data_IF_216105992764
#
_entry.id   IF_216105992764
#
_cell.length_a   1.000
_cell.length_b   1.000
_cell.length_c   1.000
_cell.angle_alpha   90.00
_cell.angle_beta   90.00
_cell.angle_gamma   90.00
#
_symmetry.space_group_name_H-M   'P 1'
#
loop_
_entity.id
_entity.type
_entity.pdbx_description
1 polymer ?
#
# COMPACT_ATOMS: atom_id res chain seq x y z
N UNK A 1 66.79 -73.92 -22.57
CA UNK A 1 67.18 -73.10 -22.91
C UNK A 1 66.84 -71.79 -22.82
N UNK A 2 67.08 -70.90 -22.02
CA UNK A 2 67.80 -69.70 -22.41
C UNK A 2 66.35 -68.65 -22.68
N UNK A 3 66.38 -67.54 -22.09
CA UNK A 3 66.91 -66.67 -20.95
C UNK A 3 65.94 -64.95 -20.93
N UNK A 4 65.41 -65.08 -20.20
CA UNK A 4 65.66 -63.61 -19.28
C UNK A 4 65.38 -62.42 -19.98
N UNK A 5 64.52 -62.02 -18.76
CA UNK A 5 64.68 -60.59 -18.32
C UNK A 5 63.63 -58.77 -18.88
N UNK A 6 62.97 -58.22 -18.22
CA UNK A 6 63.21 -57.36 -18.45
C UNK A 6 61.56 -56.26 -17.35
N UNK A 7 62.39 -55.92 -16.53
CA UNK A 7 61.48 -55.08 -15.27
C UNK A 7 60.77 -54.05 -15.99
N UNK A 8 59.99 -53.31 -15.27
CA UNK A 8 59.50 -51.47 -15.32
C UNK A 8 57.77 -52.26 -15.00
N UNK A 9 58.14 -51.26 -13.88
CA UNK A 9 56.58 -50.52 -13.25
C UNK A 9 56.06 -49.71 -13.88
N UNK A 10 54.57 -49.99 -14.29
CA UNK A 10 53.61 -48.86 -14.97
C UNK A 10 52.95 -48.59 -13.93
N UNK A 11 53.25 -46.97 -13.38
CA UNK A 11 52.04 -46.55 -12.44
C UNK A 11 50.77 -46.39 -13.08
N UNK A 12 49.92 -47.01 -11.94
CA UNK A 12 48.38 -46.70 -12.23
C UNK A 12 48.06 -45.67 -11.66
N UNK A 13 47.20 -44.87 -13.29
CA UNK A 13 46.53 -43.47 -12.92
C UNK A 13 45.32 -44.50 -12.28
N UNK A 14 44.66 -43.70 -11.71
CA UNK A 14 43.25 -44.31 -10.64
C UNK A 14 42.33 -42.66 -11.45
N UNK A 15 41.49 -43.59 -12.88
CA UNK A 15 40.81 -42.35 -13.50
C UNK A 15 39.41 -42.54 -12.29
N UNK A 16 39.50 -41.44 -11.38
CA UNK A 16 38.49 -40.74 -10.11
C UNK A 16 37.25 -40.67 -11.57
N UNK A 17 36.70 -41.60 -11.52
CA UNK A 17 35.24 -41.37 -11.70
C UNK A 17 34.50 -39.61 -11.78
N UNK A 18 34.40 -38.82 -12.94
CA UNK A 18 33.65 -37.60 -12.29
C UNK A 18 32.07 -37.82 -12.39
N UNK A 19 31.39 -38.35 -11.19
CA UNK A 19 30.14 -38.38 -11.14
C UNK A 19 29.69 -37.17 -11.97
N UNK A 20 28.54 -37.54 -12.59
CA UNK A 20 27.95 -36.16 -13.18
C UNK A 20 26.96 -35.59 -12.56
N UNK A 21 26.77 -34.34 -12.40
CA UNK A 21 26.11 -33.05 -11.45
C UNK A 21 24.86 -33.73 -11.86
N UNK A 22 23.97 -34.01 -11.00
CA UNK A 22 22.59 -33.91 -11.25
C UNK A 22 21.60 -32.94 -12.33
N UNK A 23 21.20 -33.12 -13.46
CA UNK A 23 20.94 -31.89 -13.54
C UNK A 23 19.90 -30.96 -13.08
N UNK A 24 20.48 -30.24 -13.05
CA UNK A 24 20.21 -28.84 -12.08
C UNK A 24 18.51 -28.36 -12.82
N UNK A 25 17.45 -28.29 -12.46
CA UNK A 25 15.95 -28.40 -12.71
C UNK A 25 15.86 -27.08 -13.36
N UNK A 26 15.81 -26.85 -14.42
CA UNK A 26 15.62 -25.75 -15.56
C UNK A 26 14.85 -24.93 -14.47
N UNK A 27 15.93 -23.42 -14.24
CA UNK A 27 15.65 -22.34 -13.49
C UNK A 27 14.46 -21.78 -14.74
N UNK A 28 12.92 -21.93 -13.79
CA UNK A 28 12.00 -21.14 -14.64
C UNK A 28 12.50 -19.51 -14.47
N UNK A 29 12.59 -19.55 -16.55
CA UNK A 29 13.06 -17.92 -16.77
C UNK A 29 12.03 -16.68 -15.62
N UNK A 30 12.85 -15.86 -15.38
CA UNK A 30 11.87 -14.71 -14.36
C UNK A 30 11.57 -14.77 -13.48
N UNK A 31 12.44 -15.37 -12.44
CA UNK A 31 12.32 -15.39 -11.27
C UNK A 31 13.33 -14.50 -10.42
N UNK A 32 13.29 -13.66 -9.63
CA UNK A 32 14.11 -12.48 -8.88
C UNK A 32 14.35 -12.63 -7.86
N UNK A 33 15.73 -12.52 -7.20
CA UNK A 33 15.98 -12.34 -6.16
C UNK A 33 15.74 -10.94 -5.40
N UNK A 34 14.27 -11.17 -4.57
CA UNK A 34 13.55 -9.84 -4.15
C UNK A 34 14.54 -9.38 -2.90
N UNK A 35 14.94 -8.25 -2.35
CA UNK A 35 15.27 -7.81 -1.10
C UNK A 35 14.20 -7.11 -0.79
N UNK A 36 13.50 -6.76 0.74
CA UNK A 36 12.63 -6.16 1.00
C UNK A 36 13.14 -5.11 2.14
N UNK A 37 12.80 -3.70 1.67
CA UNK A 37 13.40 -2.69 2.79
C UNK A 37 11.87 -2.38 3.29
N UNK A 38 11.93 -2.56 4.91
CA UNK A 38 10.87 -2.27 5.68
C UNK A 38 9.83 -3.33 5.80
N UNK A 39 10.24 -4.64 6.65
CA UNK A 39 8.98 -5.32 6.74
C UNK A 39 7.65 -4.40 7.88
N UNK A 40 7.16 -3.26 6.82
CA UNK A 40 6.14 -2.23 7.39
C UNK A 40 4.63 -3.47 7.01
N UNK A 41 4.07 -3.33 7.15
CA UNK A 41 2.31 -3.97 6.26
C UNK A 41 2.27 -4.10 5.02
N UNK A 42 2.59 -3.16 4.45
CA UNK A 42 2.72 -3.21 2.87
C UNK A 42 4.10 -4.17 2.61
N UNK A 43 5.43 -3.75 3.65
CA UNK A 43 6.53 -4.70 2.29
C UNK A 43 6.27 -6.21 3.32
N UNK A 44 6.38 -6.29 3.97
CA UNK A 44 6.19 -7.67 4.67
C UNK A 44 4.91 -8.94 3.32
N UNK A 45 3.58 -7.98 3.49
CA UNK A 45 2.33 -8.96 2.50
C UNK A 45 2.89 -8.46 1.30
N UNK A 46 3.99 -7.98 0.56
CA UNK A 46 3.73 -8.03 -0.95
C UNK A 46 5.14 -9.02 -0.94
N UNK A 47 5.88 -8.57 0.38
CA UNK A 47 7.11 -10.18 0.17
C UNK A 47 6.66 -11.51 0.30
N UNK A 48 5.78 -11.76 1.12
CA UNK A 48 4.64 -12.74 1.22
C UNK A 48 4.00 -13.20 -0.19
N UNK A 49 3.33 -11.76 -0.52
CA UNK A 49 2.81 -12.51 -1.97
C UNK A 49 4.39 -12.76 -3.14
N UNK A 50 5.39 -12.23 -3.49
CA UNK A 50 5.68 -12.33 -4.05
C UNK A 50 6.93 -13.40 -4.17
N UNK A 51 6.94 -14.13 -2.94
CA UNK A 51 7.25 -15.84 -2.66
C UNK A 51 6.61 -16.53 -3.04
N UNK A 52 5.15 -16.63 -3.01
CA UNK A 52 4.08 -16.97 -3.12
C UNK A 52 3.98 -17.57 -4.64
N UNK A 53 4.33 -16.71 -5.46
CA UNK A 53 4.70 -16.81 -6.78
C UNK A 53 6.29 -17.14 -7.09
N UNK A 54 6.82 -17.76 -6.22
CA UNK A 54 7.97 -18.46 -6.22
C UNK A 54 9.17 -17.33 -6.91
N UNK A 55 9.14 -16.09 -6.27
CA UNK A 55 10.46 -15.41 -6.20
C UNK A 55 10.95 -15.42 -4.88
N UNK A 56 12.58 -15.41 -4.77
CA UNK A 56 13.37 -15.44 -3.65
C UNK A 56 13.62 -14.43 -3.01
N UNK A 57 12.73 -14.37 -1.75
CA UNK A 57 13.01 -13.17 -0.76
C UNK A 57 14.23 -13.58 -0.37
N UNK A 58 15.47 -12.76 -0.65
CA UNK A 58 17.00 -12.99 -0.31
C UNK A 58 16.99 -12.05 0.93
N UNK A 59 16.35 -11.22 1.58
CA UNK A 59 16.35 -11.01 2.71
C UNK A 59 15.41 -9.47 2.98
N UNK A 60 14.82 -9.05 4.26
CA UNK A 60 14.08 -8.10 4.58
C UNK A 60 15.03 -7.80 5.86
N UNK A 61 14.65 -6.11 5.46
CA UNK A 61 14.92 -4.94 6.79
C UNK A 61 13.86 -5.13 7.79
N UNK A 62 14.10 -5.12 8.86
CA UNK A 62 12.86 -4.77 10.25
C UNK A 62 13.46 -3.97 11.34
N UNK A 63 13.14 -3.10 11.74
CA UNK A 63 13.86 -1.98 12.99
C UNK A 63 12.59 -2.38 14.35
N UNK A 64 11.71 -2.11 14.14
CA UNK A 64 10.82 -2.02 14.91
C UNK A 64 10.34 -3.82 15.84
N UNK A 65 9.95 -4.03 16.87
CA UNK A 65 9.39 -5.37 17.07
C UNK A 65 8.33 -5.68 16.68
N UNK A 66 7.13 -5.35 15.97
CA UNK A 66 6.19 -5.32 15.14
C UNK A 66 6.71 -5.75 13.96
N UNK A 67 7.52 -5.22 13.09
CA UNK A 67 8.11 -5.31 12.07
C UNK A 67 8.63 -6.87 12.27
N UNK A 68 9.43 -6.72 12.65
CA UNK A 68 10.26 -8.47 13.31
C UNK A 68 9.11 -9.51 13.00
N UNK A 69 8.27 -9.15 14.18
CA UNK A 69 7.42 -10.58 14.28
C UNK A 69 6.60 -10.42 12.74
N UNK A 70 6.59 -9.42 12.20
CA UNK A 70 5.34 -9.74 11.01
C UNK A 70 6.73 -10.24 9.73
N UNK A 71 8.12 -9.84 10.08
CA UNK A 71 8.72 -10.71 9.37
C UNK A 71 8.68 -12.32 9.54
N UNK A 72 8.58 -12.67 10.49
CA UNK A 72 8.78 -13.88 11.25
C UNK A 72 7.15 -14.63 10.93
N UNK A 73 6.19 -13.89 10.73
CA UNK A 73 4.88 -14.23 10.49
C UNK A 73 4.87 -14.64 9.20
N UNK A 74 5.31 -13.61 8.15
CA UNK A 74 4.83 -14.01 6.24
C UNK A 74 5.58 -13.94 5.95
N UNK A 75 7.33 -13.91 6.36
CA UNK A 75 8.34 -14.48 5.44
C UNK A 75 9.08 -15.34 6.34
N UNK A 76 9.11 -16.36 6.88
CA UNK A 76 9.59 -17.31 7.79
C UNK A 76 10.75 -17.90 7.10
N UNK A 77 11.93 -17.95 7.91
CA UNK A 77 13.17 -18.40 7.58
C UNK A 77 13.90 -17.44 6.64
N UNK A 78 13.37 -16.09 6.06
CA UNK A 78 13.91 -15.20 5.31
C UNK A 78 14.45 -13.93 6.25
N UNK A 79 16.22 -14.36 6.40
CA UNK A 79 17.30 -13.36 7.45
C UNK A 79 16.87 -11.86 7.03
N UNK A 80 16.97 -11.50 8.13
CA UNK A 80 16.86 -10.17 8.53
C UNK A 80 18.00 -9.16 8.30
N UNK A 81 18.28 -8.76 8.06
CA UNK A 81 19.06 -7.92 6.95
C UNK A 81 19.54 -6.65 7.05
N UNK A 82 20.85 -5.92 6.90
CA UNK A 82 20.82 -4.51 6.83
C UNK A 82 20.68 -3.91 5.70
N UNK A 83 20.16 -2.89 5.23
CA UNK A 83 19.98 -2.19 4.33
C UNK A 83 21.31 -2.40 2.97
N UNK A 84 22.07 -2.03 3.01
CA UNK A 84 23.62 -2.02 2.30
C UNK A 84 23.90 -3.97 1.81
N UNK A 85 23.13 -4.71 2.59
CA UNK A 85 23.49 -6.21 2.33
C UNK A 85 22.46 -6.68 1.58
N UNK A 86 21.13 -6.02 1.57
CA UNK A 86 19.70 -6.70 0.90
C UNK A 86 20.17 -5.58 -0.51
N UNK A 87 20.29 -4.39 -0.66
CA UNK A 87 20.66 -3.83 -1.59
C UNK A 87 21.64 -4.87 -2.87
N UNK A 88 23.30 -5.11 -2.01
CA UNK A 88 23.82 -6.35 -2.61
C UNK A 88 23.38 -7.61 -3.47
N UNK A 89 22.64 -8.14 -2.67
CA UNK A 89 21.71 -9.23 -2.95
C UNK A 89 20.78 -9.99 -3.72
N UNK A 90 20.08 -8.42 -3.69
CA UNK A 90 18.80 -8.50 -4.32
C UNK A 90 19.06 -8.12 -5.94
N UNK A 91 17.80 -8.70 -6.86
CA UNK A 91 18.05 -8.21 -8.68
C UNK A 91 16.43 -7.27 -8.72
N UNK A 92 15.78 -7.24 -7.40
CA UNK A 92 14.57 -6.12 -7.54
C UNK A 92 14.84 -5.60 -5.61
N UNK A 93 15.33 -4.92 -5.62
CA UNK A 93 14.62 -4.21 -4.11
C UNK A 93 13.47 -3.49 -4.06
N UNK A 94 12.49 -3.79 -2.75
CA UNK A 94 11.37 -3.41 -2.75
C UNK A 94 11.40 -2.44 -1.27
N UNK A 95 11.12 -1.00 -2.52
CA UNK A 95 11.35 -0.33 -0.82
C UNK A 95 9.91 -0.24 -0.49
N UNK A 96 9.64 0.01 0.66
CA UNK A 96 8.15 -0.09 1.70
C UNK A 96 8.11 0.50 2.97
N UNK A 97 9.32 1.99 2.51
CA UNK A 97 8.99 2.74 3.55
C UNK A 97 8.01 3.35 3.31
N UNK A 98 8.20 4.61 4.65
CA UNK A 98 7.40 6.06 4.54
C UNK A 98 8.23 6.72 4.05
N UNK A 99 7.24 7.68 3.46
CA UNK A 99 6.95 9.01 1.81
C UNK A 99 8.31 9.39 2.24
N UNK A 100 7.97 10.57 3.65
CA UNK A 100 9.65 10.65 4.02
C UNK A 100 11.14 10.47 4.05
N UNK A 101 10.86 9.10 4.36
CA UNK A 101 11.96 8.33 4.33
C UNK A 101 12.19 7.81 2.76
N UNK A 102 11.84 7.89 1.82
CA UNK A 102 11.76 7.33 0.59
C UNK A 102 13.14 7.74 -0.02
N UNK A 103 12.92 9.10 0.00
CA UNK A 103 14.02 10.30 -0.81
C UNK A 103 15.14 9.93 -0.33
N UNK A 104 15.68 10.32 0.91
CA UNK A 104 16.76 10.31 1.41
C UNK A 104 17.31 8.60 1.92
N UNK A 105 16.43 7.66 1.60
CA UNK A 105 17.34 6.57 1.73
C UNK A 105 17.30 6.31 0.13
N UNK A 106 17.27 6.48 -0.72
CA UNK A 106 17.42 6.40 -2.08
C UNK A 106 18.71 7.31 -2.46
N UNK A 107 19.00 8.06 -2.57
CA UNK A 107 19.86 9.30 -2.44
C UNK A 107 21.39 9.05 -1.45
N UNK A 108 20.85 8.24 -0.21
CA UNK A 108 21.91 7.64 0.88
C UNK A 108 22.56 6.62 0.17
N UNK A 109 21.87 5.70 0.12
CA UNK A 109 22.51 3.96 -0.93
C UNK A 109 23.46 4.63 -2.14
N UNK A 110 22.36 5.73 -2.92
CA UNK A 110 23.53 5.97 -4.15
C UNK A 110 24.65 6.81 -3.55
N UNK A 111 25.00 7.74 -2.60
CA UNK A 111 26.01 8.40 -2.43
C UNK A 111 27.22 7.04 -1.76
N UNK A 112 26.51 6.40 -1.52
CA UNK A 112 27.17 4.96 -0.90
C UNK A 112 28.00 4.03 -1.81
N UNK A 113 27.35 4.61 -2.80
CA UNK A 113 27.38 3.53 -4.16
C UNK A 113 27.47 1.99 -4.44
N UNK A 114 25.92 1.90 -3.33
CA UNK A 114 25.15 0.65 -3.16
C UNK A 114 24.56 0.39 -4.47
N UNK A 115 23.85 0.81 -5.54
CA UNK A 115 23.00 0.44 -5.97
C UNK A 115 23.76 -0.21 -7.45
N UNK A 116 22.86 -1.18 -8.15
CA UNK A 116 23.67 -2.00 -9.33
C UNK A 116 23.13 -1.61 -10.86
N UNK A 117 23.58 -1.44 -11.32
CA UNK A 117 23.16 -1.41 -13.26
C UNK A 117 22.28 -2.81 -13.45
N UNK A 118 21.16 -2.23 -13.82
CA UNK A 118 20.01 -3.06 -14.16
C UNK A 118 19.42 -3.71 -12.80
N UNK A 119 19.43 -3.26 -11.60
CA UNK A 119 19.01 -3.42 -10.89
C UNK A 119 17.58 -3.02 -11.01
N UNK A 120 16.50 -3.77 -10.71
CA UNK A 120 15.04 -3.53 -10.63
C UNK A 120 15.14 -2.61 -9.29
N UNK A 121 14.45 -1.62 -8.92
CA UNK A 121 13.78 -0.56 -7.59
C UNK A 121 12.70 -0.23 -7.86
N UNK A 122 11.71 -0.69 -7.09
CA UNK A 122 10.55 -0.57 -6.75
C UNK A 122 9.84 0.13 -5.23
N UNK A 123 9.40 0.94 -5.40
CA UNK A 123 8.56 1.48 -4.42
C UNK A 123 7.35 1.45 -4.30
N UNK A 124 6.33 1.50 -3.08
CA UNK A 124 4.84 1.58 -2.83
C UNK A 124 4.24 2.83 -2.73
N UNK A 125 4.98 4.01 -2.78
CA UNK A 125 4.27 5.42 -2.37
C UNK A 125 3.46 4.99 -3.19
N UNK A 126 2.36 5.69 -2.53
CA UNK A 126 0.88 6.28 -4.01
C UNK A 126 1.01 7.82 -4.20
N UNK A 127 1.86 8.74 -3.78
CA UNK A 127 2.57 9.87 -3.67
C UNK A 127 3.44 10.17 -4.72
N UNK A 128 4.80 9.60 -4.70
CA UNK A 128 5.45 9.85 -5.74
C UNK A 128 6.01 8.85 -6.75
N UNK A 129 5.96 9.00 -7.60
CA UNK A 129 6.02 8.38 -9.25
C UNK A 129 7.94 8.04 -9.11
N UNK A 130 8.09 7.66 -10.71
CA UNK A 130 9.61 6.88 -10.70
C UNK A 130 10.95 8.14 -10.43
N UNK A 131 10.25 9.12 -10.98
CA UNK A 131 11.32 10.60 -10.50
C UNK A 131 12.25 10.26 -9.46
N UNK A 132 11.21 10.06 -7.93
CA UNK A 132 12.03 9.88 -6.46
C UNK A 132 13.15 9.41 -7.11
N UNK A 133 13.15 8.25 -7.32
CA UNK A 133 14.13 7.16 -7.71
C UNK A 133 15.34 7.61 -8.25
N UNK A 134 15.75 8.75 -9.28
CA UNK A 134 16.49 9.15 -10.13
C UNK A 134 17.98 9.19 -9.99
N UNK A 135 18.14 9.35 -7.91
CA UNK A 135 19.93 9.10 -7.38
C UNK A 135 20.21 7.50 -7.75
N UNK A 136 19.05 6.63 -7.85
CA UNK A 136 19.26 4.79 -8.10
C UNK A 136 19.36 4.78 -9.43
N UNK A 137 18.58 5.56 -10.27
CA UNK A 137 18.42 5.74 -11.96
C UNK A 137 19.66 5.78 -12.23
N UNK A 138 20.73 7.18 -11.58
CA UNK A 138 21.93 7.37 -12.57
C UNK A 138 23.52 6.55 -12.38
N UNK A 139 22.56 5.65 -11.65
CA UNK A 139 23.72 4.52 -10.83
C UNK A 139 23.49 3.04 -11.56
N UNK A 140 22.51 3.64 -12.93
CA UNK A 140 22.19 2.37 -13.49
C UNK A 140 21.14 1.30 -13.73
N UNK A 141 20.28 1.76 -12.15
CA UNK A 141 19.26 0.65 -11.75
C UNK A 141 18.02 1.20 -12.44
N UNK A 142 17.00 0.20 -11.97
CA UNK A 142 15.56 0.57 -13.38
C UNK A 142 14.32 1.22 -12.51
N UNK A 143 14.31 2.44 -12.22
CA UNK A 143 13.07 3.08 -11.17
C UNK A 143 11.57 2.24 -11.70
N UNK A 144 10.99 1.60 -10.65
CA UNK A 144 9.57 1.20 -10.76
C UNK A 144 8.93 2.04 -9.62
N UNK A 145 7.52 2.32 -10.20
CA UNK A 145 6.64 3.02 -9.13
C UNK A 145 5.61 1.94 -9.01
N UNK A 146 5.13 1.01 -7.78
CA UNK A 146 4.11 0.26 -7.90
C UNK A 146 2.99 0.60 -6.53
N UNK A 147 1.86 0.87 -6.65
CA UNK A 147 1.15 1.46 -5.33
C UNK A 147 -0.36 0.48 -5.33
N UNK A 148 -0.19 -0.42 -4.77
CA UNK A 148 -1.51 -1.00 -4.27
C UNK A 148 -2.68 0.01 -3.58
N UNK A 149 -4.19 0.20 -4.39
CA UNK A 149 -4.54 0.96 -3.99
C UNK A 149 -6.21 0.08 -2.96
N UNK A 150 -5.48 -0.40 -1.67
CA UNK A 150 -5.78 -1.28 -0.68
C UNK A 150 -5.11 -0.54 1.00
N UNK A 151 -5.87 -0.60 1.60
CA UNK A 151 -5.82 -0.53 3.02
C UNK A 151 -4.94 -1.92 3.76
N UNK A 152 -3.74 -1.89 4.31
CA UNK A 152 -3.02 -2.71 4.56
C UNK A 152 -3.04 -3.05 5.96
N UNK A 153 -3.55 -4.23 6.72
CA UNK A 153 -3.42 -4.73 7.57
C UNK A 153 -2.08 -5.19 8.64
N UNK A 154 -1.51 -5.64 7.77
CA UNK A 154 -0.30 -6.71 7.59
C UNK A 154 -0.19 -7.74 8.33
N UNK A 155 -1.30 -8.58 8.24
CA UNK A 155 -2.19 -9.89 8.13
C UNK A 155 -1.87 -11.08 6.75
N UNK A 156 -1.29 -12.22 6.61
CA UNK A 156 -1.69 -12.81 5.35
C UNK A 156 -2.90 -13.12 4.74
N UNK A 157 -4.11 -12.67 5.57
CA UNK A 157 -5.59 -12.48 4.89
C UNK A 157 -5.19 -11.00 3.71
N UNK A 158 -4.35 -10.24 3.64
CA UNK A 158 -3.86 -9.11 2.69
C UNK A 158 -3.67 -9.49 1.54
N UNK A 159 -2.85 -10.81 1.33
CA UNK A 159 -2.38 -11.17 0.27
C UNK A 159 -3.21 -11.72 -0.33
N UNK A 160 -4.52 -12.46 0.16
CA UNK A 160 -6.01 -12.91 -0.84
C UNK A 160 -6.68 -11.81 -1.41
N UNK A 161 -6.59 -10.19 -0.90
CA UNK A 161 -7.26 -9.44 -0.84
C UNK A 161 -6.20 -8.36 -2.02
N UNK A 162 -5.01 -8.75 -2.33
CA UNK A 162 -4.21 -8.11 -3.47
C UNK A 162 -5.14 -8.48 -4.89
N UNK A 163 -5.52 -10.13 -4.61
CA UNK A 163 -6.10 -10.31 -6.47
C UNK A 163 -7.62 -9.26 -6.21
N UNK A 164 -7.38 -9.27 -7.87
CA UNK A 164 -8.11 -8.41 -8.37
C UNK A 164 -7.62 -6.47 -8.09
N UNK A 165 -6.84 -6.19 -6.68
CA UNK A 165 -6.42 -5.06 -6.32
C UNK A 165 -5.77 -4.39 -7.24
N UNK A 166 -6.24 -3.08 -7.65
CA UNK A 166 -5.99 -2.17 -8.53
C UNK A 166 -4.38 -1.57 -8.25
N UNK A 167 -3.49 -1.96 -9.34
CA UNK A 167 -2.37 -0.97 -8.53
C UNK A 167 -1.51 0.29 -9.79
N UNK A 168 -1.41 1.32 -9.29
CA UNK A 168 -1.01 2.30 -10.16
C UNK A 168 0.34 1.98 -10.27
N UNK A 169 0.64 2.13 -11.87
CA UNK A 169 2.31 1.78 -12.24
C UNK A 169 2.67 3.19 -12.86
N UNK A 170 3.84 3.86 -12.29
CA UNK A 170 4.36 4.73 -13.01
C UNK A 170 6.19 3.77 -13.40
N UNK A 171 6.49 4.34 -14.12
CA UNK A 171 8.12 3.54 -14.82
C UNK A 171 8.24 4.40 -16.49
N UNK A 172 9.65 4.67 -16.81
CA UNK A 172 10.11 4.85 -17.67
C UNK A 172 9.46 3.61 -18.80
N UNK A 173 9.10 4.37 -20.10
CA UNK A 173 8.07 3.23 -21.31
C UNK A 173 8.62 2.90 -21.54
N UNK A 174 9.86 2.04 -21.62
CA UNK A 174 11.12 0.95 -22.15
C UNK A 174 10.94 -0.02 -20.90
N UNK A 175 10.47 0.17 -19.78
CA UNK A 175 10.76 -0.60 -18.48
C UNK A 175 9.00 -1.28 -18.01
N UNK A 176 8.15 -0.20 -18.71
CA UNK A 176 6.69 -0.26 -18.06
C UNK A 176 6.13 -1.81 -17.73
N UNK A 177 6.49 -2.14 -18.93
CA UNK A 177 5.74 -4.31 -19.40
C UNK A 177 6.03 -4.81 -18.03
N UNK A 178 8.11 -4.70 -17.24
CA UNK A 178 7.84 -5.07 -16.62
C UNK A 178 6.94 -4.80 -15.04
N UNK A 179 7.26 -3.46 -14.95
CA UNK A 179 6.26 -2.96 -13.33
C UNK A 179 4.77 -3.31 -13.55
N UNK A 180 4.21 -3.54 -15.12
CA UNK A 180 3.06 -4.12 -14.89
C UNK A 180 2.93 -5.74 -14.97
N UNK A 181 3.88 -6.61 -15.18
CA UNK A 181 4.07 -8.32 -14.86
C UNK A 181 4.18 -8.24 -13.92
N UNK A 182 5.22 -7.53 -12.40
CA UNK A 182 5.39 -7.72 -11.69
C UNK A 182 3.90 -7.54 -10.58
N UNK A 183 3.02 -6.62 -11.10
CA UNK A 183 1.50 -6.44 -10.56
C UNK A 183 0.67 -7.72 -10.99
N UNK A 184 0.69 -8.12 -12.20
CA UNK A 184 0.20 -9.50 -12.55
C UNK A 184 -0.02 -10.49 -11.65
N UNK A 185 1.82 -10.80 -11.39
CA UNK A 185 1.71 -12.16 -10.46
C UNK A 185 1.87 -12.00 -9.42
N UNK A 186 1.56 -10.28 -8.93
CA UNK A 186 1.16 -10.22 -7.53
C UNK A 186 -0.53 -10.41 -7.20
N UNK A 187 -1.12 -10.66 -8.68
CA UNK A 187 -2.94 -10.95 -8.39
C UNK A 187 -3.52 -9.76 -8.84
N UNK A 188 -2.82 -8.96 -9.02
CA UNK A 188 -3.14 -7.21 -9.19
C UNK A 188 -3.87 -6.91 -10.39
N UNK A 189 -4.29 -5.75 -10.48
CA UNK A 189 -4.87 -5.28 -11.88
C UNK A 189 -4.35 -4.03 -12.04
N UNK A 190 -2.74 -4.01 -13.08
CA UNK A 190 -2.12 -3.10 -12.93
C UNK A 190 -2.74 -1.86 -13.98
N UNK A 191 -2.83 -0.24 -13.73
CA UNK A 191 -3.08 1.12 -14.60
C UNK A 191 -1.80 1.71 -14.27
N UNK A 192 -1.75 2.19 -15.90
CA UNK A 192 -1.05 3.38 -15.50
C UNK A 192 -0.94 4.78 -15.27
N UNK A 193 -0.17 5.03 -14.84
CA UNK A 193 -0.80 6.42 -13.81
C UNK A 193 0.65 7.00 -14.05
N UNK A 194 0.12 8.46 -14.40
CA UNK A 194 1.47 9.37 -14.92
C UNK A 194 2.31 10.01 -13.75
N UNK A 195 3.24 10.82 -14.06
CA UNK A 195 4.06 11.23 -12.67
C UNK A 195 3.33 12.60 -11.98
N UNK A 196 3.18 13.30 -12.85
CA UNK A 196 2.61 14.35 -12.12
C UNK A 196 0.92 14.16 -11.80
N UNK A 197 0.60 12.83 -11.80
CA UNK A 197 -1.26 12.77 -11.75
C UNK A 197 -0.72 12.22 -10.09
N UNK A 198 0.34 11.61 -9.82
CA UNK A 198 0.46 11.17 -8.40
C UNK A 198 0.01 11.57 -7.28
N UNK A 199 0.58 12.92 -6.87
CA UNK A 199 0.02 13.53 -6.07
C UNK A 199 -1.79 13.67 -5.76
N UNK A 200 -2.12 14.19 -6.72
CA UNK A 200 -3.64 13.69 -6.73
C UNK A 200 -4.12 12.80 -6.46
N UNK A 201 -3.90 11.77 -7.41
CA UNK A 201 -4.30 10.31 -7.14
C UNK A 201 -3.99 9.90 -5.64
N UNK A 202 -3.09 10.51 -4.77
CA UNK A 202 -3.09 9.95 -3.58
C UNK A 202 -3.82 11.16 -2.70
N UNK A 203 -3.84 11.68 -3.24
CA UNK A 203 -4.60 13.04 -2.50
C UNK A 203 -6.26 12.51 -2.13
N UNK A 204 -6.41 11.60 -3.24
CA UNK A 204 -8.27 11.33 -3.38
C UNK A 204 -8.38 10.12 -2.46
N UNK A 205 -7.09 8.83 -2.79
CA UNK A 205 -7.43 7.69 -1.91
C UNK A 205 -7.10 8.18 -0.15
N UNK A 206 -6.18 9.38 0.02
CA UNK A 206 -6.65 9.59 1.37
C UNK A 206 -7.81 10.07 1.99
N UNK A 207 -8.20 11.24 0.97
CA UNK A 207 -9.84 11.65 1.13
C UNK A 207 -10.57 10.29 1.28
N UNK A 208 -10.87 9.66 0.55
CA UNK A 208 -12.07 8.64 0.28
C UNK A 208 -11.76 7.64 1.30
N UNK A 209 -10.80 7.54 1.63
CA UNK A 209 -10.96 5.70 2.74
C UNK A 209 -9.89 6.56 3.85
N UNK A 210 -9.14 7.55 4.07
CA UNK A 210 -8.20 7.71 5.83
C UNK A 210 -9.24 8.63 6.31
N UNK A 211 -10.23 9.54 5.66
CA UNK A 211 -10.98 10.38 5.86
C UNK A 211 -12.09 10.06 6.35
N UNK A 212 -12.66 8.65 5.74
CA UNK A 212 -14.03 7.66 6.00
C UNK A 212 -13.65 7.11 7.47
N UNK A 213 -12.41 6.55 7.48
CA UNK A 213 -12.03 6.22 9.12
C UNK A 213 -12.51 7.22 10.11
N UNK A 214 -12.26 8.51 9.58
CA UNK A 214 -11.90 9.19 10.58
C UNK A 214 -13.66 9.56 11.10
N UNK A 215 -14.48 10.04 9.79
CA UNK A 215 -16.00 9.91 10.33
C UNK A 215 -16.34 8.80 10.67
N UNK A 216 -16.41 7.21 10.38
CA UNK A 216 -17.32 6.37 11.03
C UNK A 216 -16.56 6.22 12.75
N UNK A 217 -15.35 6.60 13.20
CA UNK A 217 -14.88 6.54 14.42
C UNK A 217 -15.24 7.20 15.02
N UNK A 218 -15.27 8.93 14.55
CA UNK A 218 -16.53 10.41 15.22
C UNK A 218 -18.47 9.47 15.28
N UNK A 219 -18.80 8.75 14.40
CA UNK A 219 -20.11 8.45 14.83
C UNK A 219 -20.28 7.25 15.50
N UNK A 220 -19.42 6.26 15.71
CA UNK A 220 -19.13 6.24 16.82
C UNK A 220 -18.99 5.98 18.07
N UNK A 221 -18.22 7.03 18.22
CA UNK A 221 -18.13 7.87 19.48
C UNK A 221 -19.94 8.90 20.31
N UNK A 222 -19.94 8.97 18.74
CA UNK A 222 -21.38 9.93 19.68
C UNK A 222 -22.32 8.73 19.37
N UNK A 223 -22.36 7.56 18.98
CA UNK A 223 -23.82 6.87 19.07
C UNK A 223 -23.48 6.17 20.54
N UNK A 224 -21.91 5.88 21.29
CA UNK A 224 -21.63 5.50 22.63
C UNK A 224 -22.29 6.78 23.44
N UNK A 225 -21.69 7.91 23.12
CA UNK A 225 -22.21 9.16 24.02
C UNK A 225 -23.55 9.16 24.23
N UNK A 226 -24.54 8.79 23.25
CA UNK A 226 -25.94 8.66 23.28
C UNK A 226 -26.92 7.33 23.67
N UNK A 227 -25.47 6.56 24.59
CA UNK A 227 -26.13 5.18 25.10
C UNK A 227 -26.19 3.50 24.46
N UNK A 228 -26.04 4.38 23.08
CA UNK A 228 -25.32 2.95 22.00
C UNK A 228 -24.67 2.29 22.12
N UNK A 229 -24.61 1.11 23.25
CA UNK A 229 -23.83 -0.31 23.53
C UNK A 229 -22.68 -0.30 22.11
N UNK A 230 -23.32 -0.98 21.14
CA UNK A 230 -22.60 -1.23 19.78
C UNK A 230 -22.80 -0.20 18.80
N UNK A 231 -22.14 0.61 18.65
CA UNK A 231 -22.32 1.61 17.83
C UNK A 231 -21.77 1.26 16.39
N UNK A 232 -20.76 0.78 16.15
CA UNK A 232 -20.24 -0.48 15.35
C UNK A 232 -21.45 -1.01 14.28
N UNK A 233 -21.75 -2.15 15.16
CA UNK A 233 -23.02 -3.39 14.70
C UNK A 233 -23.97 -2.25 14.20
N UNK A 234 -24.54 -1.26 14.70
CA UNK A 234 -25.78 -0.21 14.73
C UNK A 234 -25.57 0.69 13.16
N UNK A 235 -24.35 0.77 12.51
CA UNK A 235 -23.60 1.66 11.67
C UNK A 235 -23.08 1.23 10.77
N UNK A 236 -22.77 -0.40 10.52
CA UNK A 236 -22.30 -1.05 9.66
C UNK A 236 -23.54 -1.25 7.91
N UNK A 237 -25.01 -1.99 8.63
CA UNK A 237 -25.24 -2.00 7.43
C UNK A 237 -25.39 -0.55 6.68
N UNK A 238 -25.78 0.54 7.28
CA UNK A 238 -26.11 2.03 7.03
C UNK A 238 -24.82 2.19 5.85
N UNK A 239 -23.87 1.96 6.80
CA UNK A 239 -22.39 2.71 6.29
C UNK A 239 -22.43 1.43 4.74
N UNK A 240 -22.50 0.57 5.03
CA UNK A 240 -22.32 -0.15 3.45
C UNK A 240 -23.13 0.03 2.81
N UNK A 241 -24.39 0.62 2.71
CA UNK A 241 -25.57 0.82 2.05
C UNK A 241 -25.06 2.16 1.20
N UNK A 242 -24.38 3.09 1.95
CA UNK A 242 -24.10 4.50 1.83
C UNK A 242 -23.12 4.37 0.84
N UNK A 243 -21.87 3.54 1.31
CA UNK A 243 -21.06 3.39 -0.22
C UNK A 243 -21.00 2.56 -1.24
N UNK A 244 -22.19 1.58 -1.05
CA UNK A 244 -22.42 0.74 -1.94
C UNK A 244 -23.02 1.85 -3.29
N UNK A 245 -23.95 2.55 -2.87
CA UNK A 245 -24.96 4.16 -3.61
C UNK A 245 -24.32 4.83 -4.24
N UNK A 246 -22.62 5.40 -3.13
CA UNK A 246 -21.72 6.15 -3.74
C UNK A 246 -21.18 6.08 -4.51
N UNK A 247 -20.77 4.79 -4.67
CA UNK A 247 -19.64 3.88 -5.56
C UNK A 247 -20.91 4.00 -7.15
N UNK A 248 -21.76 3.27 -7.06
CA UNK A 248 -23.00 3.09 -7.93
C UNK A 248 -23.63 4.20 -8.50
N UNK A 249 -23.91 5.35 -8.27
CA UNK A 249 -24.53 6.57 -8.10
C UNK A 249 -24.32 7.85 -8.13
N UNK A 250 -22.71 8.03 -7.35
CA UNK A 250 -22.08 9.39 -7.16
C UNK A 250 -22.78 10.54 -6.58
N UNK A 251 -22.90 11.67 -6.88
CA UNK A 251 -23.32 12.33 -6.39
C UNK A 251 -25.31 12.27 -6.36
N UNK A 252 -25.64 11.33 -7.12
CA UNK A 252 -27.08 11.17 -6.99
C UNK A 252 -27.70 10.60 -5.76
N UNK A 253 -26.53 9.82 -5.29
CA UNK A 253 -26.75 9.31 -4.14
C UNK A 253 -26.79 9.95 -2.93
N UNK A 254 -26.78 11.22 -2.88
CA UNK A 254 -26.31 12.17 -1.48
C UNK A 254 -27.98 12.08 -1.15
N UNK A 255 -28.13 11.76 0.29
CA UNK A 255 -29.37 11.47 0.73
C UNK A 255 -29.33 12.70 2.23
N UNK A 256 -30.02 12.54 3.15
CA UNK A 256 -30.26 13.23 4.10
C UNK A 256 -31.17 14.29 4.36
N UNK A 257 -31.05 15.33 5.60
CA UNK A 257 -31.54 16.45 5.56
C UNK A 257 -30.77 17.50 5.16
N UNK A 258 -29.27 17.55 5.02
CA UNK A 258 -28.70 18.69 3.79
C UNK A 258 -29.12 18.83 2.64
N UNK A 259 -29.13 17.35 2.01
CA UNK A 259 -29.66 17.29 0.47
C UNK A 259 -31.01 17.36 0.16
N UNK A 260 -31.95 17.55 1.42
CA UNK A 260 -33.39 17.95 1.19
C UNK A 260 -33.46 19.36 1.86
N UNK A 261 -32.79 20.38 2.19
CA UNK A 261 -32.64 21.77 2.83
C UNK A 261 -33.33 21.80 4.19
N UNK A 262 -33.66 20.73 4.95
CA UNK A 262 -33.48 20.87 5.92
C UNK A 262 -32.98 21.67 7.07
N UNK A 263 -32.96 22.76 7.15
CA UNK A 263 -31.71 23.43 7.58
C UNK A 263 -32.52 22.99 9.70
N UNK A 264 -33.79 23.00 9.85
CA UNK A 264 -34.06 23.18 11.03
C UNK A 264 -33.25 21.67 11.51
N UNK A 265 -33.56 20.67 11.02
CA UNK A 265 -32.84 19.63 11.37
C UNK A 265 -31.31 19.45 11.37
N UNK A 266 -30.85 20.26 10.37
CA UNK A 266 -29.24 20.41 10.85
C UNK A 266 -28.72 21.44 12.09
N UNK A 267 -29.39 22.13 12.23
CA UNK A 267 -29.99 23.34 13.71
C UNK A 267 -29.89 22.37 14.56
N UNK A 268 -31.09 21.47 14.82
CA UNK A 268 -30.87 20.67 15.77
C UNK A 268 -29.79 19.62 15.95
N UNK A 269 -29.17 18.96 15.01
CA UNK A 269 -27.81 18.34 15.38
C UNK A 269 -26.56 18.82 15.58
N UNK A 270 -26.26 19.79 15.23
CA UNK A 270 -25.58 20.88 15.68
C UNK A 270 -25.42 20.99 17.49
N UNK A 271 -26.69 21.80 17.85
CA UNK A 271 -26.78 21.74 18.91
C UNK A 271 -26.67 20.54 20.20
N UNK A 272 -27.26 19.23 19.61
CA UNK A 272 -27.31 18.06 20.32
C UNK A 272 -25.80 18.15 20.30
N UNK A 273 -24.88 18.00 19.06
CA UNK A 273 -23.30 17.41 19.04
C UNK A 273 -22.79 18.38 20.13
N UNK A 274 -23.01 19.31 20.10
CA UNK A 274 -22.04 20.74 20.79
C UNK A 274 -22.51 20.44 22.29
N UNK A 275 -23.54 19.91 22.58
CA UNK A 275 -24.26 19.68 24.33
C UNK A 275 -23.61 18.39 24.62
N UNK A 276 -23.33 17.48 23.67
CA UNK A 276 -22.76 16.21 24.10
C UNK A 276 -20.79 15.88 24.68
N UNK A 277 -21.06 15.36 25.65
CA UNK A 277 -19.43 14.97 26.11
C UNK A 277 -19.37 13.09 25.49
N UNK A 278 -18.26 12.70 25.77
CA UNK A 278 -17.75 11.57 25.50
C UNK A 278 -17.70 10.92 26.92
N UNK A 279 -17.70 9.65 27.08
CA UNK A 279 -17.49 8.91 28.37
C UNK A 279 -16.68 9.30 29.41
N UNK A 280 -15.72 10.16 29.35
CA UNK A 280 -14.09 10.33 29.82
C UNK A 280 -15.05 11.98 30.58
N UNK A 281 -15.91 12.48 29.75
CA UNK A 281 -16.65 14.17 30.14
C UNK A 281 -15.58 14.77 28.94
N UNK A 282 -14.90 14.13 28.07
CA UNK A 282 -14.39 15.59 26.33
C UNK A 282 -15.51 15.89 25.60
N UNK A 283 -15.68 17.05 25.32
CA UNK A 283 -16.47 17.62 24.42
C UNK A 283 -16.31 16.93 23.13
N UNK A 284 -17.00 16.85 22.12
CA UNK A 284 -17.03 16.12 20.67
C UNK A 284 -16.74 17.68 19.58
N UNK A 285 -15.72 18.18 19.93
CA UNK A 285 -15.54 19.37 19.07
C UNK A 285 -15.11 19.47 17.76
N UNK A 286 -13.90 17.83 17.50
CA UNK A 286 -13.81 17.43 16.56
C UNK A 286 -15.02 17.14 15.31
N UNK A 287 -16.20 16.53 16.59
CA UNK A 287 -16.77 15.68 15.77
C UNK A 287 -17.80 17.28 14.91
N UNK A 288 -18.08 17.95 15.99
CA UNK A 288 -19.02 19.75 15.33
C UNK A 288 -18.27 19.74 14.02
N UNK A 289 -17.03 19.88 14.35
CA UNK A 289 -16.19 21.04 13.23
C UNK A 289 -16.25 19.60 12.29
N UNK A 290 -16.27 18.54 11.98
CA UNK A 290 -16.05 17.56 10.56
C UNK A 290 -18.14 17.61 10.77
N UNK A 291 -18.77 17.35 11.00
CA UNK A 291 -19.83 17.63 10.65
C UNK A 291 -20.44 19.21 10.17
N UNK A 292 -19.99 20.06 10.17
CA UNK A 292 -20.06 21.91 9.71
C UNK A 292 -19.51 21.36 8.04
N UNK A 293 -18.36 21.09 8.22
CA UNK A 293 -17.64 21.17 7.12
C UNK A 293 -18.16 20.06 6.01
N UNK A 294 -18.53 19.06 6.59
CA UNK A 294 -19.06 17.95 5.21
C UNK A 294 -20.70 18.34 4.89
N UNK A 295 -21.19 18.97 6.04
CA UNK A 295 -22.69 19.04 5.26
C UNK A 295 -22.53 20.53 4.60
N UNK A 296 -21.67 21.60 4.58
CA UNK A 296 -21.38 22.81 4.01
C UNK A 296 -21.01 22.29 2.24
N UNK A 297 -19.79 21.39 2.31
CA UNK A 297 -19.84 20.45 1.32
C UNK A 297 -20.88 20.11 0.52
N UNK A 298 -21.52 19.16 1.36
CA UNK A 298 -23.13 18.83 0.64
C UNK A 298 -23.80 19.63 0.10
N UNK A 299 -24.03 20.59 0.87
CA UNK A 299 -24.75 21.81 0.68
C UNK A 299 -24.78 22.60 -1.07
N UNK A 300 -23.70 22.73 -0.94
CA UNK A 300 -22.52 23.45 -2.26
C UNK A 300 -22.85 22.19 -3.22
N UNK A 301 -22.73 21.06 -3.19
CA UNK A 301 -22.80 20.17 -4.43
C UNK A 301 -24.23 19.93 -4.67
N UNK A 302 -25.21 19.71 -3.86
CA UNK A 302 -26.39 20.20 -3.82
C UNK A 302 -27.15 21.34 -4.31
N UNK A 303 -26.70 22.20 -4.30
CA UNK A 303 -27.13 23.84 -5.06
C UNK A 303 -26.36 23.51 -6.35
N UNK A 304 -25.17 23.12 -6.79
CA UNK A 304 -24.37 23.34 -8.19
C UNK A 304 -25.21 22.02 -8.52
N UNK A 305 -25.60 21.29 -8.30
CA UNK A 305 -26.56 19.94 -9.49
C UNK A 305 -27.84 20.56 -9.40
N UNK A 306 -28.41 21.74 -8.83
CA UNK A 306 -30.30 21.64 -8.84
C UNK A 306 -30.62 21.18 -8.09
N UNK A 307 -29.95 20.33 -6.82
CA UNK A 307 -31.27 19.74 -5.84
C UNK A 307 -31.65 20.24 -4.91
N UNK A 308 -30.95 21.61 -4.56
CA UNK A 308 -31.12 22.65 -3.81
C UNK A 308 -31.58 23.85 -4.17
N UNK A 309 -32.32 24.87 -3.94
CA UNK A 309 -32.61 26.05 -4.91
C UNK A 309 -31.59 27.13 -3.65
N UNK A 310 -31.34 28.25 -4.29
CA UNK A 310 -30.63 29.30 -3.57
C UNK A 310 -31.01 29.34 -2.32
N UNK A 311 -32.11 29.81 -1.88
CA UNK A 311 -32.96 30.16 -0.56
C UNK A 311 -32.88 28.88 0.37
N UNK A 312 -32.48 27.56 0.17
CA UNK A 312 -32.81 26.28 0.56
C UNK A 312 -30.73 26.34 1.22
N UNK A 313 -29.96 26.68 -0.03
CA UNK A 313 -29.01 26.56 -0.11
C UNK A 313 -28.40 27.84 1.28
N UNK A 314 -28.79 28.70 1.20
CA UNK A 314 -28.82 30.16 2.58
C UNK A 314 -28.79 29.35 3.48
N UNK A 315 -29.90 29.24 3.66
CA UNK A 315 -30.70 28.58 5.51
C UNK A 315 -29.82 27.49 5.84
N UNK A 316 -29.63 26.64 4.99
CA UNK A 316 -28.60 25.99 5.79
C UNK A 316 -27.42 26.50 5.96
N UNK A 317 -26.60 27.45 5.24
CA UNK A 317 -25.11 28.04 5.66
C UNK A 317 -25.45 29.15 6.66
N UNK A 318 -26.82 29.12 6.94
CA UNK A 318 -26.72 29.82 8.18
C UNK A 318 -26.87 28.89 9.35
N UNK A 319 -27.66 28.19 9.30
CA UNK A 319 -27.51 26.80 10.16
C UNK A 319 -26.23 26.52 10.53
N UNK A 320 -25.45 26.32 9.46
CA UNK A 320 -23.76 25.77 10.29
C UNK A 320 -23.38 26.78 10.65
N UNK A 321 -23.57 28.81 10.52
CA UNK A 321 -22.79 29.40 11.24
C UNK A 321 -23.24 29.43 12.40
N UNK A 322 -24.60 28.95 13.56
CA UNK A 322 -24.65 29.34 14.34
C UNK A 322 -24.06 28.22 15.28
#
# INVERSE_FOLDING_TARGET
>A
MSDIDGTGPGTGGEHAGRVPAAPTSPSRPGRLGVGIISAGRVGAVLGCALRAVEHQVVGVHAVSEESRERAEMLLPGVPVLEVGEIVERAELVLLAVPDDALGPLVQGLADLGRWQPGQLVAHTSGRYGAAVLAPAQRCGAIPLAIHPAMTFSGFSTDVARLVGCPMAVTAPAAVLPIAQALVVELGGEPFVLEESARPIYHAALAHGANHLLTVVTQAVRVLAAAGVEDGAATLGPLLTAALDRALHEGEAGLTGPVSRGDAGTVAAHLEALSTLSDSQGRGLDDVVASYRQLAAATTDRCEATGRLTAEQALRLRDALRS
#
